data_IF_448550675350
#
_entry.id   IF_448550675350
#
_cell.length_a   1.000
_cell.length_b   1.000
_cell.length_c   1.000
_cell.angle_alpha   90.00
_cell.angle_beta   90.00
_cell.angle_gamma   90.00
#
_symmetry.space_group_name_H-M   'P 1'
#
loop_
_entity.id
_entity.type
_entity.pdbx_description
1 polymer ?
#
# COMPACT_ATOMS: atom_id res chain seq x y z
N UNK A 1 31.19 50.91 -0.43
CA UNK A 1 30.88 50.83 1.19
C UNK A 1 31.04 49.42 1.64
N UNK A 2 32.00 49.33 2.29
CA UNK A 2 32.07 49.12 3.88
C UNK A 2 31.18 47.97 4.00
N UNK A 3 31.84 47.06 4.68
CA UNK A 3 33.11 46.58 5.72
C UNK A 3 32.80 46.96 7.21
N UNK A 4 32.18 45.84 7.85
CA UNK A 4 32.32 45.78 9.45
C UNK A 4 31.78 44.63 9.88
N UNK A 5 32.15 43.84 10.98
CA UNK A 5 33.76 43.66 11.27
C UNK A 5 33.41 42.94 12.48
N UNK A 6 34.85 41.92 12.58
CA UNK A 6 35.28 41.30 14.03
C UNK A 6 35.30 41.53 15.18
N UNK A 7 35.43 40.97 16.34
CA UNK A 7 36.07 40.89 18.00
C UNK A 7 34.85 41.42 18.65
N UNK A 8 35.00 40.72 19.87
CA UNK A 8 36.71 40.22 20.39
C UNK A 8 36.15 40.01 22.43
N UNK A 9 36.09 38.66 23.11
CA UNK A 9 37.38 38.23 23.55
C UNK A 9 37.36 38.68 25.52
N UNK A 10 37.42 37.91 26.23
CA UNK A 10 37.49 38.64 27.85
C UNK A 10 37.17 37.57 28.51
N UNK A 11 37.46 36.40 29.35
CA UNK A 11 38.85 36.03 29.76
C UNK A 11 38.79 36.70 31.42
N UNK A 12 38.63 35.56 32.43
CA UNK A 12 39.70 35.57 33.49
C UNK A 12 38.25 36.10 35.02
N UNK A 13 38.91 35.55 36.29
CA UNK A 13 39.57 34.26 37.05
C UNK A 13 38.91 34.40 38.26
N UNK A 14 39.46 33.26 39.40
CA UNK A 14 39.95 32.45 39.97
C UNK A 14 39.66 32.60 41.58
N UNK A 15 39.56 30.74 41.20
CA UNK A 15 40.56 30.18 42.52
C UNK A 15 40.52 30.55 43.95
N UNK A 16 40.48 29.14 44.39
CA UNK A 16 41.24 28.57 46.20
C UNK A 16 40.55 27.38 46.15
N UNK A 17 41.63 26.05 46.22
CA UNK A 17 42.58 26.27 46.73
C UNK A 17 42.69 24.91 47.79
N UNK A 18 42.60 23.69 47.63
CA UNK A 18 43.64 22.34 48.91
C UNK A 18 43.71 22.22 50.04
N UNK A 19 43.98 21.43 50.63
CA UNK A 19 44.70 19.94 49.75
C UNK A 19 44.93 18.49 50.65
N UNK A 20 45.32 17.72 49.49
CA UNK A 20 45.73 16.60 49.40
C UNK A 20 45.77 15.46 50.33
N UNK A 21 45.98 14.22 50.09
CA UNK A 21 46.70 13.38 50.87
C UNK A 21 46.60 12.03 49.63
N UNK A 22 47.33 11.39 49.69
CA UNK A 22 48.30 10.34 48.45
C UNK A 22 48.65 8.97 49.38
N UNK A 23 48.33 7.91 48.72
CA UNK A 23 48.67 6.59 49.53
C UNK A 23 48.55 5.69 48.59
N UNK A 24 49.12 4.43 47.83
CA UNK A 24 48.95 3.68 47.05
C UNK A 24 48.80 2.66 46.29
N UNK A 25 49.34 2.08 44.89
CA UNK A 25 48.49 1.02 44.48
C UNK A 25 48.80 -0.46 45.47
N UNK A 26 47.79 -1.49 44.98
CA UNK A 26 47.73 -2.83 45.55
C UNK A 26 47.02 -3.94 44.09
N UNK A 27 47.71 -4.45 43.07
CA UNK A 27 47.94 -5.60 42.51
C UNK A 27 46.75 -6.78 42.83
N UNK A 28 45.86 -6.81 42.03
CA UNK A 28 45.43 -8.48 41.30
C UNK A 28 45.01 -9.40 42.35
N UNK A 29 43.78 -9.50 41.69
CA UNK A 29 43.24 -10.92 41.76
C UNK A 29 42.22 -11.24 40.80
N UNK A 30 41.85 -12.89 40.67
CA UNK A 30 41.43 -13.40 39.52
C UNK A 30 40.11 -13.48 39.76
N UNK A 31 39.15 -13.56 39.22
CA UNK A 31 38.06 -14.82 38.95
C UNK A 31 37.24 -14.25 40.63
N UNK A 32 35.36 -15.16 39.79
CA UNK A 32 35.06 -16.08 38.73
C UNK A 32 33.86 -15.09 37.82
N UNK A 33 33.89 -15.85 36.79
CA UNK A 33 32.52 -16.03 35.86
C UNK A 33 31.54 -16.40 36.76
N UNK A 34 30.52 -15.47 36.65
CA UNK A 34 28.80 -15.93 36.78
C UNK A 34 28.11 -15.52 35.67
N UNK A 35 28.10 -16.70 34.97
CA UNK A 35 27.10 -16.65 33.95
C UNK A 35 25.67 -16.64 34.84
N UNK A 36 24.76 -15.45 35.02
CA UNK A 36 23.65 -15.90 34.78
C UNK A 36 22.58 -16.00 33.23
N UNK A 37 22.31 -16.82 32.94
CA UNK A 37 21.14 -17.20 31.86
C UNK A 37 19.83 -16.83 32.19
N UNK A 38 19.51 -15.55 32.30
CA UNK A 38 18.43 -15.45 32.37
C UNK A 38 18.47 -13.52 31.98
N UNK A 39 18.76 -13.46 30.77
CA UNK A 39 17.69 -11.85 30.09
C UNK A 39 18.59 -12.25 28.84
N UNK A 40 17.35 -13.37 27.81
CA UNK A 40 17.40 -13.66 26.42
C UNK A 40 15.85 -13.70 26.75
N UNK A 41 15.41 -12.01 26.72
CA UNK A 41 14.18 -11.72 25.85
C UNK A 41 14.37 -11.73 24.72
N UNK A 42 13.76 -12.91 24.15
CA UNK A 42 13.85 -13.17 22.52
C UNK A 42 13.01 -12.09 22.03
N UNK A 43 14.04 -11.29 21.03
CA UNK A 43 13.61 -10.50 20.15
C UNK A 43 12.80 -11.19 18.94
N UNK A 44 11.42 -11.71 19.20
CA UNK A 44 10.85 -12.08 18.41
C UNK A 44 10.55 -11.14 17.51
N UNK A 45 11.20 -11.35 16.30
CA UNK A 45 10.84 -10.15 15.13
C UNK A 45 9.49 -10.05 15.39
N UNK A 46 8.74 -9.07 15.83
CA UNK A 46 7.29 -7.90 15.33
C UNK A 46 7.35 -8.81 13.08
N UNK A 47 5.97 -10.19 13.37
CA UNK A 47 5.76 -10.22 12.34
C UNK A 47 5.66 -8.97 11.18
N UNK A 48 6.35 -8.94 10.17
CA UNK A 48 6.76 -8.18 9.52
C UNK A 48 5.05 -7.48 9.11
N UNK A 49 4.79 -6.38 9.16
CA UNK A 49 3.78 -5.99 8.33
C UNK A 49 3.25 -6.33 6.95
N UNK A 50 1.93 -7.26 6.81
CA UNK A 50 1.15 -7.08 5.39
C UNK A 50 1.22 -6.07 4.40
N UNK A 51 2.37 -6.36 3.51
CA UNK A 51 1.93 -5.47 2.54
C UNK A 51 1.19 -5.62 1.77
N UNK A 52 0.06 -4.33 1.28
CA UNK A 52 -1.20 -4.57 0.04
C UNK A 52 -0.61 -3.19 -0.66
N UNK A 53 -1.13 -3.63 -2.03
CA UNK A 53 -0.42 -2.99 -2.71
C UNK A 53 -2.24 -2.51 -3.32
N UNK A 54 -2.78 -1.48 -3.24
CA UNK A 54 -3.94 -1.01 -4.66
C UNK A 54 -3.06 -0.45 -5.53
N UNK A 55 -3.61 -1.67 -6.26
CA UNK A 55 -3.09 -1.29 -7.81
C UNK A 55 -3.98 -0.99 -9.22
N UNK A 56 -4.16 0.12 -9.78
CA UNK A 56 -5.24 0.87 -10.36
C UNK A 56 -4.97 1.86 -11.38
N UNK A 57 -6.07 2.24 -11.70
CA UNK A 57 -6.56 3.93 -12.58
C UNK A 57 -7.15 5.30 -11.86
N UNK A 58 -7.85 5.88 -12.17
CA UNK A 58 -8.90 7.19 -11.52
C UNK A 58 -9.36 6.38 -10.14
N UNK A 59 -10.37 5.75 -10.63
CA UNK A 59 -10.96 4.48 -9.43
C UNK A 59 -10.17 3.86 -8.42
N UNK A 60 -8.71 3.93 -8.09
CA UNK A 60 -8.20 3.22 -7.10
C UNK A 60 -7.58 4.50 -6.91
N UNK A 61 -7.05 5.62 -7.67
CA UNK A 61 -6.03 6.98 -7.12
C UNK A 61 -7.29 8.08 -6.27
N UNK A 62 -9.02 8.13 -6.69
CA UNK A 62 -9.82 9.00 -6.27
C UNK A 62 -8.87 10.21 -6.59
N UNK A 63 -9.97 11.26 -6.86
CA UNK A 63 -9.79 13.06 -6.80
C UNK A 63 -9.72 13.82 -5.87
N UNK A 64 -9.51 14.87 -5.48
CA UNK A 64 -9.56 15.57 -4.41
C UNK A 64 -10.34 15.97 -3.41
N UNK A 65 -11.44 15.69 -3.63
CA UNK A 65 -12.89 15.71 -2.92
C UNK A 65 -13.29 14.34 -2.52
N UNK A 66 -12.72 13.04 -2.63
CA UNK A 66 -13.06 11.88 -2.85
C UNK A 66 -12.09 11.16 -2.18
N UNK A 67 -12.49 9.98 -1.11
CA UNK A 67 -11.43 9.78 -0.52
C UNK A 67 -11.10 8.08 -0.94
N UNK A 68 -11.77 7.58 -2.28
CA UNK A 68 -11.00 6.22 -2.49
C UNK A 68 -11.39 5.47 -2.24
N UNK A 69 -11.72 3.99 -2.35
CA UNK A 69 -12.07 2.86 -1.62
C UNK A 69 -11.07 2.33 -0.44
N UNK A 70 -9.73 2.69 -0.70
CA UNK A 70 -8.78 2.96 0.18
C UNK A 70 -9.24 3.25 1.55
N UNK A 71 -9.47 4.34 1.66
CA UNK A 71 -9.87 5.23 3.27
C UNK A 71 -10.79 4.02 3.68
N UNK A 72 -12.17 3.50 3.70
CA UNK A 72 -12.74 2.80 3.54
C UNK A 72 -12.73 1.42 4.18
N UNK A 73 -11.35 0.89 3.29
CA UNK A 73 -10.95 -0.58 3.59
C UNK A 73 -9.60 -0.23 4.29
N UNK A 74 -8.66 0.56 4.28
CA UNK A 74 -7.97 0.66 5.21
C UNK A 74 -8.44 0.64 7.08
N UNK A 75 -9.57 1.36 7.40
CA UNK A 75 -10.29 1.36 8.54
C UNK A 75 -10.42 0.02 9.03
N UNK A 76 -11.27 -0.82 8.11
CA UNK A 76 -11.66 -2.33 7.87
C UNK A 76 -10.61 -3.32 8.09
N UNK A 77 -9.35 -3.15 7.74
CA UNK A 77 -8.03 -3.47 7.89
C UNK A 77 -7.39 -3.37 9.41
N UNK A 78 -7.44 -1.73 10.02
CA UNK A 78 -7.48 -1.39 11.30
C UNK A 78 -7.95 -1.91 12.30
N UNK A 79 -9.45 -2.43 12.09
CA UNK A 79 -10.31 -2.88 13.03
C UNK A 79 -9.97 -4.79 13.09
N UNK A 80 -9.12 -5.42 11.95
CA UNK A 80 -8.38 -6.67 12.16
C UNK A 80 -7.29 -6.83 13.47
N UNK A 81 -6.44 -5.59 14.10
CA UNK A 81 -6.15 -5.63 14.19
C UNK A 81 -4.07 -6.31 13.88
N UNK A 82 -4.87 -6.95 12.49
CA UNK A 82 -3.40 -7.28 11.85
C UNK A 82 -2.43 -5.63 11.21
N UNK A 83 -0.85 -6.13 11.96
CA UNK A 83 0.10 -5.20 10.91
C UNK A 83 -0.51 -5.02 9.72
N UNK A 84 -0.77 -4.02 9.21
CA UNK A 84 -0.71 -3.17 7.63
C UNK A 84 -0.20 -2.50 7.19
N UNK A 85 0.53 -2.75 5.72
CA UNK A 85 1.42 -1.51 5.27
C UNK A 85 0.76 -1.08 3.97
N UNK A 86 0.30 -0.71 3.33
CA UNK A 86 -0.42 0.08 1.87
C UNK A 86 1.07 0.26 1.25
N UNK A 87 1.56 -0.02 -0.07
CA UNK A 87 2.57 0.39 -0.64
C UNK A 87 2.01 0.79 -2.02
N UNK A 88 2.76 1.56 -2.51
CA UNK A 88 2.94 2.23 -3.96
C UNK A 88 4.26 3.33 -4.28
N UNK A 89 3.85 3.74 -5.42
CA UNK A 89 4.99 4.86 -6.07
C UNK A 89 4.74 5.49 -5.80
N UNK A 90 3.09 6.03 -4.94
CA UNK A 90 2.25 7.80 -5.36
C UNK A 90 1.40 7.31 -3.43
N UNK A 91 1.55 8.53 -3.31
CA UNK A 91 0.93 8.31 -1.37
C UNK A 91 -0.14 9.57 -2.00
N UNK A 92 -1.06 10.19 -3.03
CA UNK A 92 -1.62 11.22 -3.36
C UNK A 92 -2.40 11.21 -4.28
N UNK A 93 -4.09 11.79 -3.80
CA UNK A 93 -5.07 11.74 -4.56
C UNK A 93 -4.75 12.38 -6.28
N UNK A 94 -5.48 12.25 -6.86
CA UNK A 94 -5.52 13.35 -8.24
C UNK A 94 -6.00 14.72 -8.21
N UNK A 95 -5.34 15.75 -8.46
CA UNK A 95 -5.64 16.99 -8.08
C UNK A 95 -4.97 17.80 -6.81
N UNK A 96 -4.86 17.03 -5.90
CA UNK A 96 -5.29 17.38 -4.23
C UNK A 96 -5.61 16.03 -3.12
N UNK A 97 -5.56 16.44 -1.94
CA UNK A 97 -6.03 15.46 -1.43
C UNK A 97 -7.09 15.67 -0.69
N UNK A 98 -8.34 14.97 -0.17
CA UNK A 98 -9.27 14.93 0.59
C UNK A 98 -9.02 14.82 2.09
N UNK A 99 -9.98 15.52 3.04
CA UNK A 99 -9.45 15.21 4.75
C UNK A 99 -9.65 13.71 4.58
N UNK A 100 -8.64 13.06 4.70
CA UNK A 100 -8.67 11.45 6.15
C UNK A 100 -8.76 11.85 7.03
N UNK A 101 -9.40 11.70 8.31
CA UNK A 101 -9.54 11.43 9.46
C UNK A 101 -9.19 10.40 9.96
N UNK A 102 -8.36 10.66 10.75
CA UNK A 102 -7.32 9.69 11.51
C UNK A 102 -8.60 8.58 12.54
N UNK A 103 -8.37 7.33 12.31
CA UNK A 103 -8.96 6.51 13.17
C UNK A 103 -8.38 5.49 13.81
N UNK A 104 -9.37 5.36 15.01
CA UNK A 104 -8.67 4.57 16.47
C UNK A 104 -7.15 5.12 16.71
N UNK A 105 -7.20 6.20 16.48
CA UNK A 105 -5.38 7.04 16.44
C UNK A 105 -4.37 6.78 15.31
N UNK A 106 -5.02 6.26 14.56
CA UNK A 106 -4.10 6.09 13.30
C UNK A 106 -4.15 7.11 12.14
N UNK A 107 -3.08 7.62 11.73
CA UNK A 107 -3.19 8.26 10.40
C UNK A 107 -3.55 7.09 9.08
N UNK A 108 -4.12 7.52 8.02
CA UNK A 108 -4.37 7.08 6.83
C UNK A 108 -2.89 6.66 6.29
N UNK A 109 -2.73 5.31 6.21
CA UNK A 109 -1.70 4.78 5.41
C UNK A 109 -2.56 4.85 3.85
N UNK A 110 -1.57 6.26 3.16
CA UNK A 110 -2.13 6.59 1.68
C UNK A 110 -1.65 5.52 0.57
N UNK A 111 -0.58 4.66 0.58
CA UNK A 111 0.71 4.84 -0.63
C UNK A 111 -0.55 3.41 -1.13
N UNK A 112 -0.40 3.78 -2.67
CA UNK A 112 -1.10 3.06 -3.68
C UNK A 112 -0.32 3.41 -5.01
N UNK A 113 -0.31 2.73 -6.39
CA UNK A 113 -0.52 2.53 -7.01
C UNK A 113 -1.65 2.93 -8.14
N UNK A 114 -2.66 3.55 -7.95
CA UNK A 114 -3.71 4.39 -8.74
C UNK A 114 -3.06 5.42 -9.51
N UNK A 115 -3.17 5.66 -10.94
CA UNK A 115 -2.94 6.20 -11.49
C UNK A 115 -3.95 7.01 -12.90
N UNK A 116 -4.23 7.94 -12.50
CA UNK A 116 -5.78 8.81 -12.89
C UNK A 116 -5.90 8.42 -14.78
N UNK A 117 -6.57 7.94 -14.86
CA UNK A 117 -6.98 8.08 -16.41
C UNK A 117 -5.83 6.89 -17.08
N UNK A 118 -5.21 6.07 -16.25
CA UNK A 118 -4.49 5.30 -16.78
C UNK A 118 -4.59 3.64 -18.18
N UNK A 119 -4.18 3.35 -18.73
CA UNK A 119 -4.44 1.60 -19.25
C UNK A 119 -3.83 0.69 -18.76
N UNK A 120 -4.15 -1.00 -18.45
CA UNK A 120 -2.87 -1.61 -18.35
C UNK A 120 -2.00 -1.73 -18.55
N UNK A 121 -1.40 -0.93 -20.32
CA UNK A 121 -0.54 -1.17 -20.72
C UNK A 121 0.21 -0.52 -19.93
N UNK A 122 0.26 0.82 -19.49
CA UNK A 122 0.70 2.02 -19.17
C UNK A 122 1.37 2.02 -17.71
N UNK A 123 0.08 1.11 -17.34
CA UNK A 123 0.80 0.65 -15.64
C UNK A 123 1.58 -0.71 -16.02
N UNK A 124 2.01 -1.53 -16.74
CA UNK A 124 3.11 -2.51 -17.22
C UNK A 124 3.92 -1.84 -17.94
N UNK A 125 4.47 -1.00 -18.58
CA UNK A 125 5.31 -0.03 -18.36
C UNK A 125 6.34 0.61 -17.37
N UNK A 126 5.43 0.86 -16.22
CA UNK A 126 6.19 1.11 -14.98
C UNK A 126 6.55 0.22 -13.80
N UNK A 127 5.41 -0.63 -13.92
CA UNK A 127 5.19 -1.72 -12.92
C UNK A 127 6.84 -2.41 -12.50
N UNK A 128 8.04 -2.55 -13.09
CA UNK A 128 8.78 -3.41 -12.55
C UNK A 128 9.96 -2.40 -12.02
N UNK A 129 9.60 -1.30 -12.48
CA UNK A 129 10.60 -0.05 -11.26
C UNK A 129 10.19 0.19 -10.42
N UNK A 130 8.59 0.75 -10.28
CA UNK A 130 8.19 0.48 -8.98
C UNK A 130 8.21 -0.35 -8.10
N UNK A 131 8.79 -1.89 -8.48
CA UNK A 131 8.46 -2.65 -7.73
C UNK A 131 9.92 -2.90 -7.56
N UNK A 132 11.10 -2.08 -7.73
CA UNK A 132 12.19 -1.57 -6.78
C UNK A 132 12.25 -1.06 -5.51
N UNK A 133 10.75 -0.38 -5.38
CA UNK A 133 10.70 0.52 -3.65
C UNK A 133 10.25 -0.11 -3.13
N UNK A 134 9.30 -1.59 -3.56
CA UNK A 134 8.46 -2.21 -2.57
C UNK A 134 8.47 -3.85 -3.33
N UNK A 135 7.77 -4.76 -2.36
CA UNK A 135 7.55 -5.76 -2.87
C UNK A 135 6.36 -6.07 -2.10
N UNK A 136 5.03 -6.28 -2.89
CA UNK A 136 3.93 -6.48 -1.82
C UNK A 136 3.38 -8.00 -1.41
N UNK A 137 2.75 -8.56 -0.66
CA UNK A 137 2.52 -9.82 0.19
C UNK A 137 0.98 -9.82 -0.75
N UNK A 138 0.31 -9.10 -0.96
CA UNK A 138 -1.31 -9.07 -1.47
C UNK A 138 -1.57 -7.78 -2.66
N UNK A 139 -2.11 -8.13 -3.70
CA UNK A 139 -2.02 -6.99 -4.93
C UNK A 139 -4.10 -6.96 -4.88
N UNK A 140 -4.18 -5.54 -5.02
CA UNK A 140 -5.41 -5.34 -5.22
C UNK A 140 -5.76 -4.51 -6.90
N UNK A 141 -6.02 -5.17 -7.68
CA UNK A 141 -6.22 -4.56 -8.94
C UNK A 141 -7.18 -4.31 -9.51
N UNK A 142 -7.32 -3.00 -9.79
CA UNK A 142 -8.44 -2.44 -10.71
C UNK A 142 -8.02 -1.68 -11.82
N UNK A 143 -8.21 -2.69 -12.79
CA UNK A 143 -7.92 -1.85 -14.11
C UNK A 143 -8.57 -2.29 -15.34
N UNK A 144 -8.81 -1.57 -16.46
CA UNK A 144 -9.34 -2.20 -17.69
C UNK A 144 -10.22 -1.12 -17.89
N UNK A 145 -11.18 -0.42 -17.04
CA UNK A 145 -11.80 0.72 -17.63
C UNK A 145 -11.32 1.85 -18.36
N UNK A 146 -10.55 2.43 -18.18
CA UNK A 146 -9.86 3.20 -19.20
C UNK A 146 -9.41 2.55 -20.44
N UNK A 147 -9.14 1.42 -20.94
CA UNK A 147 -8.54 0.25 -22.28
C UNK A 147 -10.36 0.73 -23.05
N UNK A 148 -11.43 -0.40 -22.10
CA UNK A 148 -12.66 0.10 -23.04
C UNK A 148 -12.86 1.64 -23.31
N UNK A 149 -12.55 2.41 -22.48
CA UNK A 149 -12.93 3.61 -22.60
C UNK A 149 -12.25 4.60 -23.90
N UNK A 150 -11.25 4.12 -24.08
CA UNK A 150 -10.40 4.44 -25.41
C UNK A 150 -10.42 3.51 -26.73
N UNK A 151 -11.05 2.47 -26.26
CA UNK A 151 -11.24 0.98 -27.33
C UNK A 151 -10.51 0.49 -27.86
N UNK A 152 -9.85 -0.06 -26.74
CA UNK A 152 -8.23 -1.22 -27.03
C UNK A 152 -9.53 -2.57 -27.25
N UNK A 153 -8.81 -3.36 -27.81
CA UNK A 153 -9.11 -4.91 -27.87
C UNK A 153 -8.87 -5.40 -26.01
N UNK A 154 -10.04 -6.20 -26.03
CA UNK A 154 -10.64 -7.01 -24.77
C UNK A 154 -9.69 -8.49 -24.55
N UNK A 155 -9.29 -9.02 -25.26
CA UNK A 155 -8.10 -9.88 -25.52
C UNK A 155 -6.76 -9.18 -25.10
N UNK A 156 -6.55 -8.14 -25.83
CA UNK A 156 -5.33 -7.70 -25.28
C UNK A 156 -4.83 -7.04 -23.97
N UNK A 157 -6.07 -6.47 -23.54
CA UNK A 157 -6.32 -5.99 -21.99
C UNK A 157 -5.83 -6.90 -21.04
N UNK A 158 -6.94 -7.98 -21.73
CA UNK A 158 -6.72 -9.77 -20.60
C UNK A 158 -5.40 -10.23 -20.74
N UNK A 159 -4.51 -10.16 -21.84
CA UNK A 159 -2.91 -10.33 -22.13
C UNK A 159 -2.22 -9.32 -20.94
N UNK A 160 -2.48 -8.09 -21.43
CA UNK A 160 -1.84 -7.19 -20.20
C UNK A 160 -1.81 -7.43 -19.22
N UNK A 161 -3.28 -7.68 -18.44
CA UNK A 161 -3.57 -8.16 -16.90
C UNK A 161 -2.63 -9.53 -16.53
N UNK A 162 -2.78 -10.29 -17.25
CA UNK A 162 -2.08 -11.61 -17.37
C UNK A 162 -0.95 -11.18 -16.85
N UNK A 163 0.07 -10.20 -17.66
CA UNK A 163 1.22 -9.77 -17.67
C UNK A 163 1.84 -9.23 -16.71
N UNK A 164 1.07 -8.69 -16.10
CA UNK A 164 1.00 -7.58 -14.74
C UNK A 164 0.99 -8.92 -14.09
N UNK A 165 0.60 -9.76 -14.19
CA UNK A 165 0.37 -11.17 -12.88
C UNK A 165 1.52 -11.58 -12.80
N UNK A 166 2.47 -12.08 -13.67
CA UNK A 166 3.57 -12.35 -14.56
C UNK A 166 5.29 -11.84 -13.71
N UNK A 167 4.59 -10.32 -13.80
CA UNK A 167 5.49 -8.90 -12.78
C UNK A 167 5.88 -9.38 -11.64
N UNK A 168 4.93 -9.08 -11.25
CA UNK A 168 4.31 -9.39 -9.62
C UNK A 168 5.01 -10.48 -8.95
N UNK A 169 4.48 -11.58 -9.93
CA UNK A 169 5.22 -13.16 -9.24
C UNK A 169 6.83 -13.46 -9.85
N UNK A 170 7.27 -12.48 -10.55
CA UNK A 170 8.56 -12.33 -10.81
C UNK A 170 9.22 -11.78 -9.63
N UNK A 171 8.80 -10.88 -9.09
CA UNK A 171 9.26 -10.37 -7.39
C UNK A 171 9.19 -10.82 -6.79
N UNK A 172 8.12 -11.25 -6.45
CA UNK A 172 7.42 -11.79 -5.37
C UNK A 172 6.86 -13.34 -5.70
N UNK A 173 7.14 -14.37 -5.84
CA UNK A 173 6.47 -15.80 -5.97
C UNK A 173 5.31 -16.31 -5.34
N UNK A 174 5.29 -16.15 -3.96
CA UNK A 174 4.24 -15.71 -3.11
C UNK A 174 2.92 -14.67 -2.91
N UNK A 175 3.39 -13.90 -3.99
CA UNK A 175 2.15 -12.76 -3.70
C UNK A 175 0.80 -13.66 -4.10
N UNK A 176 -0.17 -12.76 -2.92
CA UNK A 176 -1.50 -13.22 -3.42
C UNK A 176 -2.49 -11.61 -4.67
N UNK A 177 -2.80 -12.43 -5.66
CA UNK A 177 -3.33 -11.62 -6.04
C UNK A 177 -5.10 -11.80 -6.27
N UNK A 178 -5.56 -10.29 -6.37
CA UNK A 178 -6.73 -9.84 -6.23
C UNK A 178 -7.25 -9.06 -7.80
N UNK A 179 -7.90 -9.55 -8.69
CA UNK A 179 -8.40 -8.83 -9.71
C UNK A 179 -9.61 -8.51 -9.90
N UNK A 180 -10.24 -7.11 -10.32
CA UNK A 180 -11.64 -6.87 -10.15
C UNK A 180 -12.37 -7.71 -11.71
N UNK A 181 -13.37 -7.48 -11.28
CA UNK A 181 -14.12 -7.01 -12.42
C UNK A 181 -14.63 -6.05 -12.61
N UNK A 182 -14.34 -5.25 -13.34
CA UNK A 182 -14.09 -3.74 -12.92
C UNK A 182 -15.88 -3.28 -12.82
N UNK A 183 -16.17 -2.03 -12.01
CA UNK A 183 -16.98 -1.43 -11.41
C UNK A 183 -17.98 -1.34 -12.69
N UNK A 184 -19.28 -1.01 -13.17
CA UNK A 184 -20.32 -0.67 -14.00
C UNK A 184 -20.13 0.45 -13.78
N UNK A 185 -20.15 1.23 -15.34
CA UNK A 185 -20.17 3.04 -15.64
C UNK A 185 -20.78 3.19 -16.87
N UNK A 186 -21.52 4.20 -16.87
CA UNK A 186 -22.61 5.34 -17.43
C UNK A 186 -21.87 5.52 -19.19
N UNK A 187 -20.51 5.01 -19.29
CA UNK A 187 -19.80 4.96 -20.47
C UNK A 187 -19.62 4.05 -20.79
N UNK A 188 -19.62 3.18 -22.32
CA UNK A 188 -19.05 2.07 -22.58
C UNK A 188 -19.35 0.80 -21.92
N UNK A 189 -20.78 1.14 -20.86
CA UNK A 189 -20.81 -0.45 -20.22
C UNK A 189 -20.70 -1.78 -20.91
N UNK A 190 -21.55 -2.05 -22.14
CA UNK A 190 -21.07 -3.28 -22.74
C UNK A 190 -19.78 -3.59 -23.05
N UNK A 191 -18.55 -2.85 -23.12
CA UNK A 191 -17.43 -3.39 -23.55
C UNK A 191 -16.86 -3.57 -22.06
N UNK A 192 -16.92 -2.96 -21.23
CA UNK A 192 -16.60 -3.15 -19.73
C UNK A 192 -17.25 -4.58 -19.29
N UNK A 193 -18.74 -4.86 -19.81
CA UNK A 193 -19.41 -6.20 -19.41
C UNK A 193 -18.32 -7.16 -19.91
N UNK A 194 -18.25 -7.20 -21.19
CA UNK A 194 -17.20 -8.17 -22.14
C UNK A 194 -16.04 -8.40 -21.09
N UNK A 195 -15.42 -7.15 -21.12
CA UNK A 195 -14.21 -6.97 -20.36
C UNK A 195 -14.17 -7.75 -18.76
N UNK A 196 -15.03 -7.61 -18.06
CA UNK A 196 -15.26 -8.57 -16.93
C UNK A 196 -16.01 -9.74 -17.04
N UNK A 197 -16.40 -10.50 -18.12
CA UNK A 197 -16.95 -11.71 -18.66
C UNK A 197 -15.44 -12.32 -19.12
N UNK A 198 -14.60 -11.72 -20.28
CA UNK A 198 -13.13 -12.21 -20.53
C UNK A 198 -12.11 -12.47 -18.49
N UNK A 199 -12.00 -11.55 -18.37
CA UNK A 199 -11.58 -11.56 -16.84
C UNK A 199 -12.07 -12.59 -16.25
N UNK A 200 -13.36 -12.87 -15.93
CA UNK A 200 -13.88 -14.53 -14.82
C UNK A 200 -13.61 -15.16 -15.46
N UNK A 201 -13.70 -15.48 -16.75
CA UNK A 201 -12.70 -16.60 -18.03
C UNK A 201 -12.05 -16.79 -17.95
N UNK A 202 -10.93 -16.24 -17.98
CA UNK A 202 -9.84 -16.49 -18.32
C UNK A 202 -8.66 -16.21 -17.01
N UNK A 203 -8.59 -15.37 -16.16
CA UNK A 203 -7.82 -15.11 -15.26
C UNK A 203 -7.44 -16.57 -14.15
N UNK A 204 -8.93 -16.83 -13.81
CA UNK A 204 -8.72 -17.98 -13.02
C UNK A 204 -7.59 -18.97 -13.09
N UNK A 205 -7.40 -19.35 -14.57
CA UNK A 205 -6.65 -20.32 -14.81
C UNK A 205 -5.41 -19.90 -14.14
N UNK A 206 -4.89 -18.59 -14.10
CA UNK A 206 -3.55 -18.31 -13.47
C UNK A 206 -3.08 -18.94 -12.22
N UNK A 207 -4.22 -18.95 -11.21
CA UNK A 207 -4.25 -18.99 -10.22
C UNK A 207 -3.52 -20.78 -9.34
N UNK A 208 -2.94 -20.64 -8.71
CA UNK A 208 -1.65 -21.75 -8.04
C UNK A 208 -1.64 -22.08 -6.70
N UNK A 209 -1.13 -22.80 -5.98
CA UNK A 209 -0.80 -22.97 -4.37
C UNK A 209 0.05 -22.02 -3.96
N UNK A 210 1.24 -21.74 -5.03
CA UNK A 210 1.81 -20.70 -4.37
C UNK A 210 1.94 -19.86 -4.41
N UNK A 211 0.83 -19.01 -5.27
CA UNK A 211 0.94 -17.77 -5.70
C UNK A 211 -0.70 -17.96 -6.06
N UNK A 212 -1.89 -17.38 -5.41
CA UNK A 212 -3.11 -17.38 -5.05
C UNK A 212 -3.59 -16.23 -6.38
N UNK A 213 -4.45 -16.40 -7.24
CA UNK A 213 -5.30 -15.31 -7.91
C UNK A 213 -6.62 -15.66 -7.27
N UNK A 214 -7.37 -14.45 -7.44
CA UNK A 214 -8.46 -14.60 -7.03
C UNK A 214 -9.36 -13.26 -7.85
N UNK A 215 -10.35 -13.94 -8.58
CA UNK A 215 -11.37 -12.60 -9.08
C UNK A 215 -12.06 -12.09 -8.49
N UNK A 216 -12.57 -11.09 -8.46
CA UNK A 216 -13.12 -10.50 -7.26
C UNK A 216 -14.31 -9.86 -8.14
N UNK A 217 -15.61 -9.87 -8.26
CA UNK A 217 -16.65 -9.00 -8.48
C UNK A 217 -17.00 -8.03 -7.90
N UNK A 218 -16.76 -6.78 -8.54
CA UNK A 218 -16.87 -5.12 -8.21
C UNK A 218 -18.33 -4.43 -8.80
N UNK A 219 -18.85 -5.59 -9.53
CA UNK A 219 -19.99 -4.88 -10.46
C UNK A 219 -21.49 -5.41 -9.78
N UNK A 220 -21.18 -6.35 -8.88
CA UNK A 220 -22.84 -7.17 -8.31
C UNK A 220 -23.09 -6.19 -7.44
N UNK A 221 -24.51 -5.87 -7.32
CA UNK A 221 -24.51 -5.00 -6.46
C UNK A 221 -24.65 -3.27 -6.50
N UNK A 222 -23.35 -3.06 -7.54
CA UNK A 222 -22.83 -1.43 -7.66
C UNK A 222 -23.68 -1.18 -9.10
N UNK A 223 -24.59 0.05 -8.44
CA UNK A 223 -25.44 0.85 -9.10
C UNK A 223 -24.45 1.91 -9.36
N UNK A 224 -24.86 2.55 -11.03
CA UNK A 224 -23.59 3.43 -11.95
C UNK A 224 -24.68 4.99 -10.62
N UNK A 225 -25.78 5.09 -10.91
CA UNK A 225 -26.51 6.24 -10.77
C UNK A 225 -25.97 6.50 -9.16
N UNK A 226 -26.41 5.59 -8.36
CA UNK A 226 -26.32 5.54 -6.92
C UNK A 226 -25.23 5.78 -5.50
N UNK A 227 -23.98 4.80 -6.94
CA UNK A 227 -22.95 4.97 -6.10
C UNK A 227 -21.47 5.57 -7.21
N UNK A 228 -21.94 6.21 -7.88
CA UNK A 228 -20.82 7.43 -8.89
C UNK A 228 -21.13 8.58 -8.55
N UNK A 229 -20.43 9.34 -8.64
CA UNK A 229 -20.63 10.90 -9.24
C UNK A 229 -20.72 12.03 -10.33
N UNK A 230 -20.50 10.83 -11.23
CA UNK A 230 -19.99 11.59 -12.36
C UNK A 230 -20.37 10.24 -13.51
N UNK A 231 -20.87 9.26 -13.14
CA UNK A 231 -21.36 8.17 -13.91
C UNK A 231 -20.01 7.14 -14.28
N UNK A 232 -18.93 7.02 -13.89
CA UNK A 232 -17.76 6.57 -13.51
C UNK A 232 -16.97 6.18 -12.51
N UNK A 233 -16.77 7.56 -11.61
CA UNK A 233 -16.01 7.24 -10.26
C UNK A 233 -17.23 7.30 -9.09
N UNK A 234 -16.31 6.16 -8.38
CA UNK A 234 -17.27 5.87 -7.12
C UNK A 234 -17.49 7.31 -5.91
N UNK A 235 -18.42 7.46 -5.63
CA UNK A 235 -19.06 8.40 -4.26
C UNK A 235 -18.80 7.68 -3.15
N UNK A 236 -18.72 8.27 -2.07
CA UNK A 236 -18.56 7.64 -1.29
C UNK A 236 -19.61 6.34 -0.71
N UNK A 237 -21.08 5.95 -1.07
CA UNK A 237 -21.11 4.69 -1.13
C UNK A 237 -21.04 3.57 -1.94
N UNK A 238 -20.25 4.49 -3.28
CA UNK A 238 -19.44 2.97 -4.26
C UNK A 238 -18.03 2.76 -3.54
N UNK A 239 -17.60 3.53 -2.82
CA UNK A 239 -16.35 3.37 -2.17
C UNK A 239 -16.49 2.60 -0.90
N UNK A 240 -17.22 2.37 -0.24
CA UNK A 240 -17.60 1.24 0.91
C UNK A 240 -18.21 0.25 0.47
N UNK A 241 -18.78 0.22 -0.81
CA UNK A 241 -19.38 -0.97 -1.20
C UNK A 241 -18.27 -1.87 -1.90
N UNK A 242 -17.02 -1.38 -3.10
CA UNK A 242 -15.83 -1.67 -3.19
C UNK A 242 -15.16 -2.12 -2.10
N UNK A 243 -14.77 -1.26 -0.92
CA UNK A 243 -13.88 -1.69 -0.02
C UNK A 243 -13.97 -3.42 1.36
N UNK A 244 -15.59 -3.33 1.17
CA UNK A 244 -15.93 -4.47 1.44
C UNK A 244 -16.31 -5.56 0.93
N UNK A 245 -16.16 -5.68 -0.82
CA UNK A 245 -15.95 -6.71 -1.61
C UNK A 245 -14.79 -7.25 -1.55
N UNK A 246 -13.48 -6.29 -1.44
CA UNK A 246 -12.08 -6.47 -1.37
C UNK A 246 -11.74 -7.07 -0.03
N UNK A 247 -12.65 -6.63 1.14
CA UNK A 247 -12.03 -7.11 2.61
C UNK A 247 -12.83 -8.13 2.37
N UNK A 248 -13.97 -8.60 2.38
CA UNK A 248 -14.57 -10.11 2.28
C UNK A 248 -13.98 -11.46 1.64
N UNK A 249 -13.30 -10.87 -0.09
CA UNK A 249 -12.41 -11.16 -0.48
C UNK A 249 -11.14 -11.67 0.01
N UNK A 250 -10.35 -11.00 0.96
CA UNK A 250 -9.30 -11.30 1.32
C UNK A 250 -9.58 -11.83 2.86
N UNK A 251 -10.32 -12.24 3.30
CA UNK A 251 -10.96 -12.85 3.98
C UNK A 251 -11.33 -14.29 4.15
N UNK A 252 -12.16 -14.35 2.58
CA UNK A 252 -12.84 -16.12 1.76
C UNK A 252 -11.01 -16.81 1.64
N UNK A 253 -10.13 -15.67 1.52
CA UNK A 253 -9.03 -16.01 0.86
C UNK A 253 -8.04 -16.83 2.13
N UNK A 254 -8.20 -15.91 3.31
CA UNK A 254 -7.47 -16.42 4.19
C UNK A 254 -6.21 -15.50 4.55
N UNK A 255 -6.14 -14.48 3.36
CA UNK A 255 -5.39 -13.29 4.17
C UNK A 255 -5.29 -12.67 5.22
N UNK A 256 -6.43 -12.36 6.00
CA UNK A 256 -7.04 -11.86 7.30
C UNK A 256 -7.02 -12.98 7.88
N UNK A 257 -6.42 -13.25 9.15
CA UNK A 257 -6.77 -14.02 10.21
C UNK A 257 -7.36 -13.97 11.39
#
# INVERSE_FOLDING_TARGET
MLLTLVGCTGCDNKSDGSPETVVPPVSGEQQPTDTNPQDSESNVPLSAALRILPLGDSITQGDESHRSYRYPLWKMLVDTGVAIDLVGSIDGNFQGDPVWPDYQGQAFDRDHDGHWGWKAEEVLAEIDDWLTGYIPDVVLMHLGTNDMFKGDDIDETVTELQTLVGRLRAKNPHVVVFVAEPIPASYKENEIESLRNAIASTLPALSSAESPLFVVDQASGFSVDANTYDGVHPNASGEELMAQKWMDAMIAAGVLK
#
